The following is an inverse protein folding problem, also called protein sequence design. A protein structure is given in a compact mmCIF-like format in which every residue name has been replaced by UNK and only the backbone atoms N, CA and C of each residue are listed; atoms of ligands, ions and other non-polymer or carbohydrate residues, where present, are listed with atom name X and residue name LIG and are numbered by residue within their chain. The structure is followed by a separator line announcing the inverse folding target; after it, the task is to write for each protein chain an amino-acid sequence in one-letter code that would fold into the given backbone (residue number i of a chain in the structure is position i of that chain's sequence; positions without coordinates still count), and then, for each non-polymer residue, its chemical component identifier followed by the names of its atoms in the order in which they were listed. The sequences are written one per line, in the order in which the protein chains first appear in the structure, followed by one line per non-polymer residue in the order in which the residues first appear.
data_IF_991492336647
#
_entry.id   IF_991492336647
#
_cell.length_a   1.000
_cell.length_b   1.000
_cell.length_c   1.000
_cell.angle_alpha   90.00
_cell.angle_beta   90.00
_cell.angle_gamma   90.00
#
_symmetry.space_group_name_H-M   'P 1'
#
loop_
_entity.id
_entity.type
_entity.pdbx_description
1 polymer ?
#
# COMPACT_ATOMS: atom_id res chain seq x y z
N UNK A 1 11.76 -11.66 33.56
CA UNK A 1 11.04 -11.87 31.75
C UNK A 1 12.18 -12.95 31.26
N UNK A 2 11.46 -13.72 30.53
CA UNK A 2 12.47 -14.43 29.72
C UNK A 2 13.07 -13.72 28.49
N UNK A 3 14.03 -13.68 28.85
CA UNK A 3 15.02 -13.03 27.09
C UNK A 3 15.34 -13.65 26.06
N UNK A 4 14.51 -15.09 26.24
CA UNK A 4 14.05 -16.04 24.90
C UNK A 4 13.38 -17.05 25.15
N UNK A 5 12.80 -17.02 24.00
CA UNK A 5 11.30 -17.86 23.33
C UNK A 5 11.98 -18.51 22.09
N UNK A 6 11.94 -19.46 22.02
CA UNK A 6 12.59 -20.34 20.78
C UNK A 6 11.30 -20.70 19.85
N UNK A 7 11.73 -20.20 18.74
CA UNK A 7 10.76 -21.43 18.10
C UNK A 7 10.19 -22.55 17.54
N UNK A 8 9.52 -22.86 17.85
CA UNK A 8 9.22 -24.69 17.78
C UNK A 8 8.64 -24.75 16.57
N UNK A 9 8.23 -24.31 15.62
CA UNK A 9 7.58 -24.71 14.48
C UNK A 9 7.52 -23.52 13.32
N UNK A 10 7.21 -24.08 12.05
CA UNK A 10 7.07 -22.42 11.38
C UNK A 10 6.14 -23.43 10.57
N UNK A 11 5.26 -23.28 9.92
CA UNK A 11 4.26 -23.79 8.86
C UNK A 11 3.70 -22.55 7.54
N UNK A 12 4.05 -23.20 6.10
CA UNK A 12 3.49 -22.13 5.54
C UNK A 12 1.83 -23.21 4.81
N UNK A 13 0.92 -22.11 4.70
CA UNK A 13 0.02 -22.99 3.43
C UNK A 13 -0.58 -21.89 2.09
N UNK A 14 -0.81 -22.86 0.91
CA UNK A 14 -1.58 -21.71 0.33
C UNK A 14 -3.03 -21.38 0.28
N UNK A 15 -3.31 -20.25 -0.13
CA UNK A 15 -4.81 -19.33 0.58
C UNK A 15 -4.74 -18.88 -0.51
N UNK A 16 -6.24 -18.07 -0.70
CA UNK A 16 -6.58 -16.82 -1.50
C UNK A 16 -6.70 -15.33 -1.18
N UNK A 17 -6.57 -14.70 -1.81
CA UNK A 17 -6.08 -13.47 -1.77
C UNK A 17 -7.72 -12.97 -2.02
N UNK A 18 -8.23 -11.41 -1.72
CA UNK A 18 -9.61 -10.80 -2.19
C UNK A 18 -10.04 -10.93 -3.73
N UNK A 19 -8.79 -11.24 -4.43
CA UNK A 19 -9.14 -11.47 -6.35
C UNK A 19 -9.05 -12.57 -6.83
N UNK A 20 -9.08 -13.88 -5.53
CA UNK A 20 -8.98 -15.50 -5.78
C UNK A 20 -8.43 -15.85 -6.18
N UNK A 21 -6.53 -15.12 -6.38
CA UNK A 21 -5.67 -15.58 -6.56
C UNK A 21 -4.61 -16.18 -5.20
N UNK A 22 -3.79 -17.46 -5.36
CA UNK A 22 -3.52 -17.79 -4.49
C UNK A 22 -2.42 -16.97 -4.03
N UNK A 23 -1.88 -16.88 -2.31
CA UNK A 23 -1.36 -16.54 -2.14
C UNK A 23 -0.49 -17.71 -0.65
N UNK A 24 0.23 -16.65 -0.24
CA UNK A 24 1.32 -17.26 1.20
C UNK A 24 0.39 -16.99 2.43
N UNK A 25 -0.39 -18.34 3.25
CA UNK A 25 -0.38 -17.75 4.80
C UNK A 25 0.72 -18.54 5.26
N UNK A 26 1.48 -17.46 6.79
CA UNK A 26 2.47 -18.79 7.44
C UNK A 26 2.09 -18.61 8.95
N UNK A 27 2.22 -19.67 9.99
CA UNK A 27 2.14 -20.00 10.94
C UNK A 27 3.42 -19.95 11.79
N UNK A 28 3.88 -19.14 12.71
CA UNK A 28 4.75 -19.49 13.36
C UNK A 28 4.42 -19.48 15.25
N UNK A 29 4.74 -21.00 15.47
CA UNK A 29 4.55 -20.98 16.72
C UNK A 29 5.74 -21.36 17.41
N UNK A 30 5.75 -21.23 19.04
CA UNK A 30 6.90 -21.05 19.71
C UNK A 30 7.01 -22.07 21.13
N UNK A 31 8.01 -22.77 21.60
CA UNK A 31 8.35 -23.40 22.68
C UNK A 31 7.23 -23.27 24.01
N UNK A 32 6.12 -21.63 24.29
CA UNK A 32 5.65 -21.69 25.11
C UNK A 32 3.97 -22.37 24.61
N UNK A 33 4.07 -22.31 23.21
CA UNK A 33 2.30 -22.41 22.53
C UNK A 33 1.72 -21.26 21.87
N UNK A 34 2.81 -19.97 21.90
CA UNK A 34 2.16 -19.41 21.63
C UNK A 34 2.80 -19.03 19.88
N UNK A 35 1.27 -18.74 19.25
CA UNK A 35 1.67 -18.97 17.54
C UNK A 35 1.14 -17.18 17.17
N UNK A 36 1.87 -16.67 15.73
CA UNK A 36 1.32 -15.66 14.99
C UNK A 36 1.19 -16.39 13.84
N UNK A 37 0.23 -15.54 12.72
CA UNK A 37 -0.18 -15.79 11.68
C UNK A 37 -0.27 -14.75 11.13
N UNK A 38 0.47 -15.06 9.27
CA UNK A 38 0.50 -13.89 8.35
C UNK A 38 0.11 -13.98 7.53
N UNK A 39 -0.82 -13.09 6.29
CA UNK A 39 -0.96 -13.69 5.20
C UNK A 39 -0.87 -12.44 4.29
N UNK A 40 -0.04 -12.81 2.78
CA UNK A 40 1.20 -11.96 2.16
C UNK A 40 0.12 -11.21 1.34
N UNK A 41 -0.12 -10.09 1.14
CA UNK A 41 -0.93 -9.36 -0.11
C UNK A 41 -0.22 -9.43 -1.39
N UNK A 42 -0.66 -9.62 -2.40
CA UNK A 42 -0.23 -9.01 -4.23
C UNK A 42 -0.25 -7.89 -4.72
N UNK A 43 0.42 -7.50 -5.29
CA UNK A 43 -0.05 -6.43 -6.73
C UNK A 43 -0.90 -6.41 -7.64
N UNK A 44 -1.36 -6.13 -8.07
CA UNK A 44 -1.78 -6.37 -9.94
C UNK A 44 -0.87 -5.40 -10.79
N UNK A 45 -0.29 -4.63 -10.30
CA UNK A 45 1.18 -3.72 -10.97
C UNK A 45 2.04 -3.58 -9.98
N UNK A 46 2.87 -4.27 -10.71
CA UNK A 46 3.92 -4.40 -9.80
C UNK A 46 5.49 -2.93 -10.18
N UNK A 47 5.69 -1.93 -9.62
CA UNK A 47 6.98 -1.72 -9.68
C UNK A 47 8.50 -2.54 -9.93
N UNK A 48 8.99 -2.48 -11.15
CA UNK A 48 10.14 -2.90 -12.07
C UNK A 48 11.31 -3.39 -10.95
N UNK A 49 11.63 -2.69 -9.49
CA UNK A 49 12.47 -2.93 -8.54
C UNK A 49 11.92 -3.43 -7.34
N UNK A 50 11.17 -4.28 -7.01
CA UNK A 50 10.43 -4.37 -5.94
C UNK A 50 10.86 -6.01 -5.80
N UNK A 51 10.99 -6.36 -4.90
CA UNK A 51 11.34 -7.57 -4.19
C UNK A 51 10.53 -8.69 -5.10
N UNK A 52 10.75 -10.06 -5.18
CA UNK A 52 10.04 -10.98 -6.22
C UNK A 52 9.07 -11.46 -5.38
N UNK A 53 7.69 -11.35 -6.09
CA UNK A 53 7.13 -12.46 -5.31
C UNK A 53 6.97 -13.85 -6.30
N UNK A 54 7.49 -15.12 -5.83
CA UNK A 54 7.45 -16.06 -6.01
C UNK A 54 6.16 -16.86 -6.41
N UNK A 55 6.03 -17.08 -7.64
CA UNK A 55 5.30 -17.88 -8.62
C UNK A 55 5.37 -19.03 -9.22
N UNK A 56 4.80 -20.27 -9.36
CA UNK A 56 4.72 -21.19 -9.91
C UNK A 56 5.01 -21.33 -11.03
N UNK A 57 4.24 -20.36 -11.98
CA UNK A 57 4.46 -20.33 -13.59
C UNK A 57 3.64 -21.88 -13.95
N UNK A 58 3.19 -22.51 -13.41
CA UNK A 58 2.42 -23.80 -13.51
C UNK A 58 1.06 -23.37 -14.34
N UNK A 59 1.12 -22.91 -16.05
CA UNK A 59 -0.49 -22.48 -16.65
C UNK A 59 -1.50 -23.96 -16.49
N UNK A 60 -1.11 -24.80 -15.96
CA UNK A 60 -2.38 -25.94 -15.67
C UNK A 60 -2.99 -25.60 -14.27
N UNK A 61 -2.23 -24.70 -13.55
CA UNK A 61 -3.07 -24.58 -11.62
C UNK A 61 -3.26 -22.97 -11.95
N UNK A 62 -4.26 -22.02 -11.40
CA UNK A 62 -4.26 -20.93 -10.95
C UNK A 62 -3.72 -20.15 -12.41
N UNK A 63 -3.73 -20.48 -13.59
CA UNK A 63 -3.00 -20.05 -14.60
C UNK A 63 -1.17 -19.15 -14.61
N UNK A 64 -0.82 -19.91 -13.55
CA UNK A 64 0.73 -20.14 -13.44
C UNK A 64 1.29 -19.33 -12.09
N UNK A 65 -0.30 -18.65 -11.22
CA UNK A 65 -0.47 -17.99 -10.42
C UNK A 65 -0.18 -18.73 -8.98
N UNK A 66 -0.08 -20.08 -8.84
CA UNK A 66 0.28 -20.82 -8.16
C UNK A 66 1.38 -20.11 -7.17
N UNK A 67 1.46 -20.79 -5.37
CA UNK A 67 2.61 -19.95 -5.10
C UNK A 67 3.34 -21.47 -3.88
N UNK A 68 2.67 -22.85 -4.22
CA UNK A 68 3.82 -24.10 -4.02
C UNK A 68 4.94 -24.29 -3.27
N UNK A 69 5.29 -23.55 -4.31
CA UNK A 69 7.17 -23.31 -4.27
C UNK A 69 7.80 -22.31 -3.63
N UNK A 70 6.70 -21.05 -3.19
CA UNK A 70 6.64 -20.44 -1.63
C UNK A 70 6.76 -21.29 -0.66
N UNK A 71 5.73 -21.40 -0.60
CA UNK A 71 5.15 -22.87 0.37
C UNK A 71 6.41 -23.40 0.95
N UNK A 72 7.00 -24.44 -0.22
CA UNK A 72 7.64 -25.51 -0.18
C UNK A 72 9.07 -24.72 0.33
N UNK A 73 9.33 -23.38 0.03
CA UNK A 73 10.09 -22.81 0.42
C UNK A 73 10.75 -22.50 2.14
N UNK A 74 9.23 -22.10 2.78
CA UNK A 74 8.66 -21.92 3.68
C UNK A 74 9.22 -23.16 4.71
N UNK A 75 8.45 -24.38 4.43
CA UNK A 75 8.54 -25.57 5.28
C UNK A 75 9.08 -26.27 4.93
N UNK A 76 10.22 -26.31 3.81
CA UNK A 76 11.18 -27.35 4.22
C UNK A 76 12.69 -26.40 3.98
N UNK A 77 13.26 -25.47 3.88
CA UNK A 77 14.26 -24.58 3.23
C UNK A 77 14.31 -24.04 4.90
N UNK A 78 13.24 -22.95 5.07
CA UNK A 78 13.34 -21.88 6.21
C UNK A 78 13.10 -22.72 7.66
N UNK A 79 11.67 -23.47 7.84
CA UNK A 79 11.22 -23.62 9.06
C UNK A 79 12.18 -24.64 9.53
N UNK A 80 13.25 -25.30 9.29
CA UNK A 80 13.90 -26.39 9.63
C UNK A 80 15.29 -25.28 10.15
N UNK A 81 15.59 -24.36 9.58
CA UNK A 81 17.07 -23.62 10.34
C UNK A 81 16.43 -22.75 11.62
N UNK A 82 15.07 -21.99 11.21
CA UNK A 82 14.88 -21.49 12.50
C UNK A 82 13.81 -22.35 13.89
N UNK A 83 14.00 -23.57 13.83
CA UNK A 83 13.95 -24.34 15.08
C UNK A 83 14.93 -23.57 16.23
N UNK A 84 14.45 -23.51 17.09
CA UNK A 84 15.32 -22.83 18.28
C UNK A 84 16.10 -20.97 18.07
N UNK A 85 15.29 -20.99 17.27
CA UNK A 85 15.79 -19.17 17.31
C UNK A 85 14.54 -18.50 18.44
N UNK A 86 15.78 -17.51 18.73
CA UNK A 86 14.76 -16.59 19.78
C UNK A 86 13.94 -15.65 18.83
N UNK A 87 11.97 -16.18 19.14
CA UNK A 87 11.04 -14.94 18.24
C UNK A 87 11.16 -13.36 18.96
N UNK A 88 11.54 -13.09 20.11
CA UNK A 88 11.85 -11.94 20.33
C UNK A 88 12.99 -10.36 19.12
N UNK A 89 13.63 -11.48 18.79
CA UNK A 89 15.00 -11.04 17.97
C UNK A 89 14.85 -10.78 16.15
N UNK A 90 13.64 -9.86 16.55
CA UNK A 90 13.39 -9.75 14.47
C UNK A 90 14.33 -9.53 13.88
N UNK A 91 15.28 -8.55 14.01
CA UNK A 91 16.18 -7.92 13.42
C UNK A 91 17.05 -9.14 12.53
N UNK A 92 17.59 -10.05 14.21
CA UNK A 92 17.96 -11.38 13.51
C UNK A 92 17.23 -12.39 12.71
N UNK A 93 15.98 -12.53 12.79
CA UNK A 93 15.37 -13.74 12.23
C UNK A 93 15.29 -12.74 10.56
N UNK A 94 15.25 -11.09 10.29
CA UNK A 94 14.86 -10.65 9.00
C UNK A 94 16.30 -10.72 8.30
N UNK A 95 17.26 -10.65 9.29
CA UNK A 95 18.68 -10.80 8.69
C UNK A 95 19.03 -11.99 7.98
N UNK A 96 18.64 -12.99 8.72
CA UNK A 96 18.72 -14.61 8.55
C UNK A 96 18.07 -15.34 7.24
N UNK A 97 16.67 -14.62 7.23
CA UNK A 97 16.11 -14.78 5.62
C UNK A 97 16.52 -14.31 4.68
N UNK A 98 17.39 -13.23 4.84
CA UNK A 98 18.04 -12.31 3.53
C UNK A 98 19.20 -13.17 3.65
N UNK A 99 20.08 -13.32 4.58
CA UNK A 99 21.42 -14.03 4.10
C UNK A 99 21.02 -15.69 3.32
N UNK A 100 19.49 -15.97 3.84
CA UNK A 100 19.61 -17.34 3.20
C UNK A 100 18.95 -17.36 1.78
N UNK A 101 18.28 -16.62 1.74
CA UNK A 101 18.16 -16.21 0.16
C UNK A 101 19.50 -15.92 -0.81
N UNK A 102 20.17 -14.75 -0.29
CA UNK A 102 21.21 -14.49 -1.15
C UNK A 102 21.14 -13.81 -2.16
N UNK A 103 19.94 -13.32 -2.45
CA UNK A 103 20.20 -12.08 -3.74
C UNK A 103 19.55 -11.08 -2.86
N UNK A 104 19.73 -10.08 -3.63
CA UNK A 104 19.60 -8.76 -3.21
C UNK A 104 18.29 -8.04 -3.80
N UNK A 105 17.10 -8.81 -4.18
CA UNK A 105 15.78 -9.15 -4.68
C UNK A 105 14.76 -10.25 -3.65
N UNK A 106 15.48 -11.30 -3.10
CA UNK A 106 14.52 -12.05 -2.83
C UNK A 106 14.43 -13.31 -3.76
N UNK A 107 14.92 -13.55 -4.57
CA UNK A 107 14.39 -14.61 -5.80
C UNK A 107 14.64 -15.43 -5.45
N UNK A 108 15.43 -16.34 -4.51
CA UNK A 108 15.61 -17.75 -4.78
C UNK A 108 14.20 -18.36 -3.75
N UNK A 109 14.22 -17.58 -2.37
CA UNK A 109 13.04 -18.12 -1.75
C UNK A 109 11.26 -17.48 -2.31
N UNK A 110 11.47 -16.36 -2.17
CA UNK A 110 10.36 -15.67 -2.82
C UNK A 110 10.12 -14.65 -1.31
N UNK A 111 10.18 -13.24 -1.61
CA UNK A 111 9.26 -12.17 -1.17
C UNK A 111 8.36 -12.05 0.06
N UNK A 112 7.59 -12.98 -0.48
CA UNK A 112 6.27 -13.50 -0.25
C UNK A 112 6.54 -14.53 1.32
N UNK A 113 7.51 -15.43 0.72
CA UNK A 113 7.72 -16.12 1.76
C UNK A 113 8.52 -15.46 2.71
N UNK A 114 9.42 -15.01 2.26
CA UNK A 114 10.28 -14.23 3.93
C UNK A 114 8.98 -13.50 4.57
N UNK A 115 8.59 -12.63 4.04
CA UNK A 115 7.54 -11.42 4.90
C UNK A 115 6.91 -12.31 5.55
N UNK A 116 5.87 -13.52 4.77
CA UNK A 116 4.70 -14.33 5.76
C UNK A 116 5.45 -14.70 6.87
N UNK A 117 6.77 -15.40 6.92
CA UNK A 117 7.44 -15.10 8.54
C UNK A 117 8.08 -14.24 9.23
N UNK A 118 8.64 -13.30 8.48
CA UNK A 118 8.88 -12.01 9.16
C UNK A 118 7.42 -11.78 10.33
N UNK A 119 6.35 -11.42 9.49
CA UNK A 119 5.45 -10.90 10.23
C UNK A 119 4.85 -11.81 11.09
N UNK A 120 4.69 -13.27 10.84
CA UNK A 120 4.38 -14.32 11.68
C UNK A 120 5.34 -14.21 13.32
N UNK A 121 6.81 -14.01 12.91
CA UNK A 121 7.40 -14.33 14.39
C UNK A 121 7.09 -12.73 15.13
N UNK A 122 6.98 -11.84 14.19
CA UNK A 122 6.38 -10.66 15.47
C UNK A 122 5.39 -10.66 15.43
N UNK A 123 4.35 -11.26 15.37
CA UNK A 123 2.95 -11.48 16.14
C UNK A 123 3.42 -12.51 17.15
N UNK A 124 3.88 -13.87 16.72
CA UNK A 124 4.60 -14.95 18.32
C UNK A 124 4.80 -14.24 18.79
N UNK A 125 5.73 -13.16 18.91
CA UNK A 125 6.68 -12.70 19.79
C UNK A 125 5.02 -11.44 20.54
N UNK A 126 4.46 -10.80 20.04
CA UNK A 126 3.63 -9.71 20.73
C UNK A 126 2.76 -10.54 21.36
N UNK A 127 1.98 -11.43 20.78
CA UNK A 127 1.56 -12.90 21.40
C UNK A 127 1.15 -13.35 22.68
N UNK A 128 2.73 -13.73 22.65
CA UNK A 128 3.60 -14.40 24.21
C UNK A 128 3.83 -13.31 25.11
N UNK A 129 3.90 -11.99 24.95
CA UNK A 129 4.06 -10.47 25.84
C UNK A 129 2.17 -10.61 26.38
N UNK A 130 1.69 -10.59 25.36
CA UNK A 130 0.17 -10.14 25.69
C UNK A 130 0.16 -8.91 24.84
N UNK A 131 1.17 -8.27 24.38
CA UNK A 131 1.27 -6.95 23.73
C UNK A 131 0.63 -6.32 22.60
N UNK A 132 -0.33 -6.04 22.30
CA UNK A 132 -0.67 -5.62 20.97
C UNK A 132 0.07 -5.32 20.33
N UNK A 133 -0.22 -5.51 18.56
CA UNK A 133 1.56 -5.55 17.67
C UNK A 133 1.89 -4.30 17.50
N UNK A 134 0.94 -3.47 17.69
CA UNK A 134 1.43 -1.89 17.29
C UNK A 134 2.40 -1.53 18.63
N UNK A 135 1.64 -1.73 19.68
CA UNK A 135 2.61 -1.69 21.19
C UNK A 135 3.65 -2.28 21.23
N UNK A 136 3.88 -3.47 20.11
CA UNK A 136 5.41 -4.10 20.63
C UNK A 136 5.54 -4.03 19.50
N UNK A 137 5.65 -3.53 18.51
CA UNK A 137 6.32 -2.84 17.01
C UNK A 137 6.94 -1.30 17.55
N UNK A 138 6.31 -0.27 17.92
CA UNK A 138 6.14 0.85 18.14
C UNK A 138 6.75 1.44 19.62
N UNK A 139 6.43 0.55 20.64
CA UNK A 139 7.02 0.89 21.82
C UNK A 139 5.59 1.42 22.61
N UNK A 140 5.92 2.16 23.80
CA UNK A 140 5.32 3.47 24.53
C UNK A 140 4.86 4.81 23.47
N UNK A 141 5.45 4.64 22.77
CA UNK A 141 5.23 6.38 21.75
C UNK A 141 4.14 5.77 20.49
N UNK A 142 3.53 4.46 20.53
CA UNK A 142 2.81 4.34 19.56
C UNK A 142 1.16 4.57 19.93
N UNK A 143 1.07 5.53 19.37
CA UNK A 143 -0.23 6.16 19.70
C UNK A 143 -1.18 7.36 18.58
N UNK A 144 -0.41 7.68 17.43
CA UNK A 144 -1.04 8.07 16.59
C UNK A 144 -1.80 7.49 15.46
N UNK A 145 -3.29 7.69 15.73
CA UNK A 145 -4.13 7.16 14.71
C UNK A 145 -3.67 7.88 13.18
N UNK A 146 -3.70 6.93 11.95
CA UNK A 146 -3.28 7.39 10.52
C UNK A 146 -4.69 7.96 10.27
N UNK A 147 -4.38 9.12 9.40
CA UNK A 147 -5.66 9.56 8.46
C UNK A 147 -5.94 8.60 7.22
N UNK A 148 -7.29 8.22 7.05
CA UNK A 148 -6.90 7.37 5.90
C UNK A 148 -7.77 7.98 4.92
N UNK A 149 -6.50 7.18 3.65
CA UNK A 149 -6.94 7.79 1.79
C UNK A 149 -7.65 6.25 1.35
N UNK A 150 -8.70 6.71 1.34
CA UNK A 150 -9.67 5.75 0.76
C UNK A 150 -9.88 6.07 -0.77
N UNK A 151 -9.57 5.19 -1.73
CA UNK A 151 -9.94 4.90 -2.88
C UNK A 151 -11.22 4.49 -2.86
N UNK A 152 -11.86 5.94 -3.22
CA UNK A 152 -13.46 5.69 -3.92
C UNK A 152 -13.60 5.40 -5.25
N UNK A 153 -12.79 5.87 -6.39
CA UNK A 153 -13.11 6.09 -7.86
C UNK A 153 -12.21 5.55 -8.87
N UNK A 154 -11.70 4.52 -9.16
CA UNK A 154 -10.82 3.61 -10.06
C UNK A 154 -11.30 3.72 -11.64
N UNK A 155 -9.99 3.88 -12.02
CA UNK A 155 -9.35 3.92 -13.37
C UNK A 155 -7.81 2.80 -13.32
N UNK A 156 -7.05 3.13 -14.39
CA UNK A 156 -6.04 2.58 -14.77
C UNK A 156 -6.27 0.75 -15.35
N UNK A 157 -5.67 0.34 -14.54
CA UNK A 157 -5.66 -0.77 -14.55
C UNK A 157 -6.01 -1.27 -13.78
N UNK A 158 -7.12 -0.80 -12.59
CA UNK A 158 -7.51 -1.33 -11.21
C UNK A 158 -9.24 -1.36 -12.08
N UNK A 159 -9.34 -0.67 -13.20
CA UNK A 159 -10.81 -0.90 -14.01
C UNK A 159 -10.64 -0.76 -15.37
N UNK A 160 -11.88 -1.18 -15.96
CA UNK A 160 -12.46 -1.56 -17.38
C UNK A 160 -12.89 -0.22 -18.12
N UNK A 161 -12.66 0.58 -17.14
CA UNK A 161 -13.66 1.93 -17.64
C UNK A 161 -12.06 2.85 -18.53
N UNK A 162 -12.85 4.03 -18.61
CA UNK A 162 -12.06 4.68 -19.91
C UNK A 162 -11.26 5.71 -19.28
N UNK A 163 -11.23 5.65 -17.96
CA UNK A 163 -9.89 6.28 -16.83
C UNK A 163 -8.63 5.75 -17.07
N UNK A 164 -7.76 6.93 -17.51
CA UNK A 164 -6.03 6.45 -17.61
C UNK A 164 -5.43 6.85 -15.83
N UNK A 165 -6.23 7.63 -15.32
CA UNK A 165 -5.65 7.80 -13.76
C UNK A 165 -6.24 7.02 -12.87
N UNK A 166 -5.34 6.35 -11.89
CA UNK A 166 -5.72 4.76 -11.40
C UNK A 166 -6.92 4.74 -10.41
N UNK A 167 -6.43 5.72 -9.42
CA UNK A 167 -7.55 5.85 -7.81
C UNK A 167 -7.40 7.40 -7.88
N UNK A 168 -8.60 7.56 -7.58
CA UNK A 168 -9.31 8.80 -7.03
C UNK A 168 -9.50 8.72 -5.63
N UNK A 169 -8.83 9.18 -4.50
CA UNK A 169 -8.96 9.08 -3.01
C UNK A 169 -9.24 10.33 -2.76
N UNK A 170 -10.47 10.08 -1.64
CA UNK A 170 -10.73 10.94 -0.57
C UNK A 170 -10.09 11.13 0.61
N UNK A 171 -9.19 12.23 1.45
CA UNK A 171 -8.56 12.26 2.69
C UNK A 171 -9.26 13.19 3.71
N UNK A 172 -10.03 12.47 4.71
CA UNK A 172 -10.68 13.21 5.84
C UNK A 172 -9.72 13.83 6.52
N UNK A 173 -8.93 15.16 6.74
CA UNK A 173 -8.23 15.34 7.45
C UNK A 173 -9.12 16.05 8.69
N UNK A 174 -10.14 16.75 7.93
CA UNK A 174 -11.08 17.58 9.16
C UNK A 174 -11.30 16.83 10.14
N UNK A 175 -11.26 15.41 10.25
CA UNK A 175 -11.97 14.73 11.46
C UNK A 175 -10.50 14.86 12.59
N UNK A 176 -11.33 14.67 14.03
CA UNK A 176 -10.44 14.63 15.16
C UNK A 176 -9.99 13.23 15.46
N UNK A 177 -11.21 12.75 15.74
CA UNK A 177 -11.17 11.39 15.82
C UNK A 177 -10.35 10.25 14.43
N UNK A 178 -9.86 9.20 14.82
CA UNK A 178 -9.80 7.82 13.48
C UNK A 178 -11.57 7.78 13.07
N UNK A 179 -12.81 7.40 14.43
CA UNK A 179 -13.96 7.11 13.78
C UNK A 179 -14.91 8.31 13.01
N UNK A 180 -14.69 9.91 13.43
CA UNK A 180 -14.85 10.90 12.46
C UNK A 180 -14.35 10.88 11.46
N UNK A 181 -12.83 10.39 11.18
CA UNK A 181 -12.63 10.67 9.87
C UNK A 181 -13.52 9.31 8.85
N UNK A 182 -13.11 8.05 9.42
CA UNK A 182 -14.08 6.47 8.82
C UNK A 182 -16.12 7.39 8.56
N UNK A 183 -16.57 8.19 9.83
CA UNK A 183 -17.67 7.98 9.01
C UNK A 183 -17.67 9.11 7.94
N UNK A 184 -16.53 10.41 7.81
CA UNK A 184 -16.40 10.97 6.92
C UNK A 184 -16.25 10.58 5.28
N UNK A 185 -15.26 9.80 5.80
CA UNK A 185 -15.43 9.02 4.18
C UNK A 185 -16.51 7.88 3.99
N UNK A 186 -17.25 7.07 4.71
CA UNK A 186 -18.04 6.55 4.30
C UNK A 186 -19.38 7.56 3.42
N UNK A 187 -19.66 8.27 4.78
CA UNK A 187 -20.70 9.16 3.94
C UNK A 187 -20.66 9.81 2.48
N UNK A 188 -19.46 10.29 2.19
CA UNK A 188 -19.04 10.45 0.96
C UNK A 188 -19.18 9.60 0.05
N UNK A 189 -18.44 8.37 0.21
CA UNK A 189 -18.87 7.07 -0.29
C UNK A 189 -20.07 6.37 -0.99
N UNK A 190 -20.90 6.79 -0.42
CA UNK A 190 -22.63 6.72 -0.10
C UNK A 190 -22.95 8.11 -0.68
N UNK A 191 -22.76 8.86 -0.69
CA UNK A 191 -23.33 10.18 -1.58
C UNK A 191 -22.82 10.18 -2.72
N UNK A 192 -21.27 9.41 -3.21
CA UNK A 192 -21.21 9.33 -4.65
C UNK A 192 -21.49 7.86 -5.00
N UNK A 193 -22.14 7.23 -4.69
CA UNK A 193 -22.64 6.42 -4.52
C UNK A 193 -24.03 6.56 -5.29
N UNK A 194 -25.21 7.26 -4.73
CA UNK A 194 -26.40 8.64 -4.99
C UNK A 194 -26.03 9.19 -6.10
N UNK A 195 -25.29 9.76 -6.47
CA UNK A 195 -24.47 10.66 -7.49
C UNK A 195 -24.66 9.89 -9.06
N UNK A 196 -23.77 8.54 -8.66
CA UNK A 196 -23.48 7.99 -10.10
C UNK A 196 -24.99 7.52 -10.50
N UNK A 197 -25.81 6.62 -9.57
CA UNK A 197 -27.10 6.32 -9.48
C UNK A 197 -28.04 7.26 -10.24
N UNK A 198 -27.74 8.52 -9.79
CA UNK A 198 -28.38 10.01 -10.38
C UNK A 198 -28.24 10.11 -11.67
N UNK A 199 -27.55 9.47 -12.27
CA UNK A 199 -26.75 9.81 -13.47
C UNK A 199 -26.87 8.79 -14.30
N UNK A 200 -27.50 7.61 -14.46
CA UNK A 200 -27.57 6.09 -14.99
C UNK A 200 -25.90 5.66 -15.33
N UNK A 201 -25.19 5.63 -14.15
CA UNK A 201 -23.92 5.53 -13.90
C UNK A 201 -23.48 4.17 -13.18
N UNK A 202 -22.63 3.19 -13.60
CA UNK A 202 -22.38 2.02 -13.23
C UNK A 202 -21.83 2.25 -11.48
N UNK A 203 -22.89 1.30 -10.57
CA UNK A 203 -21.88 1.47 -9.27
C UNK A 203 -21.02 -0.10 -8.48
N UNK A 204 -20.79 -0.63 -10.01
CA UNK A 204 -19.53 -2.01 -9.88
C UNK A 204 -18.34 -1.19 -9.16
N UNK A 205 -17.89 -2.18 -8.12
CA UNK A 205 -16.71 -1.77 -7.89
C UNK A 205 -15.36 -2.42 -8.06
N UNK A 206 -14.78 -2.10 -8.27
CA UNK A 206 -12.68 -2.62 -8.64
C UNK A 206 -12.11 -3.26 -7.15
N UNK A 207 -11.32 -3.56 -7.87
CA UNK A 207 -10.54 -4.38 -6.48
C UNK A 207 -10.29 -3.61 -5.33
N UNK A 208 -10.42 -2.53 -5.13
CA UNK A 208 -10.27 -2.23 -3.88
C UNK A 208 -11.17 -1.15 -3.39
N UNK A 209 -12.47 -1.71 -3.98
CA UNK A 209 -13.57 -0.80 -3.74
C UNK A 209 -14.25 -0.13 -3.99
N UNK A 210 -13.36 0.73 -4.99
CA UNK A 210 -14.06 2.05 -5.58
C UNK A 210 -14.85 1.93 -6.53
N UNK A 211 -15.81 2.59 -7.01
CA UNK A 211 -16.54 3.17 -8.30
C UNK A 211 -16.08 2.77 -9.16
N UNK A 212 -16.58 1.86 -10.43
CA UNK A 212 -15.50 2.13 -11.55
C UNK A 212 -17.04 2.73 -12.70
N UNK A 213 -17.49 3.59 -12.76
CA UNK A 213 -17.84 4.01 -14.50
C UNK A 213 -17.00 4.23 -15.46
N UNK A 214 -17.33 4.54 -16.04
CA UNK A 214 -17.58 5.10 -17.73
C UNK A 214 -17.75 6.59 -17.60
N UNK A 215 -16.69 7.83 -17.64
CA UNK A 215 -16.48 8.75 -17.46
C UNK A 215 -15.78 9.74 -18.38
N UNK A 216 -16.33 10.95 -18.98
CA UNK A 216 -15.67 11.67 -20.01
C UNK A 216 -14.44 12.26 -19.59
N UNK A 217 -13.81 12.64 -18.58
CA UNK A 217 -12.60 12.69 -18.30
C UNK A 217 -12.08 12.44 -17.13
N UNK A 218 -11.16 12.92 -16.16
CA UNK A 218 -10.58 12.71 -15.50
C UNK A 218 -11.22 14.06 -14.51
N UNK A 219 -11.27 15.17 -14.87
CA UNK A 219 -12.13 16.21 -14.26
C UNK A 219 -13.43 15.71 -14.10
N UNK A 220 -14.95 15.38 -14.98
CA UNK A 220 -15.53 14.73 -14.37
C UNK A 220 -15.40 13.92 -13.11
N UNK A 221 -14.54 12.67 -13.00
CA UNK A 221 -14.74 11.85 -12.10
C UNK A 221 -14.26 13.45 -10.50
N UNK A 222 -13.23 13.80 -11.14
CA UNK A 222 -13.38 14.64 -9.53
C UNK A 222 -14.13 15.80 -9.43
N UNK A 223 -14.87 16.40 -10.45
CA UNK A 223 -16.48 17.05 -10.53
C UNK A 223 -17.62 15.70 -9.37
N UNK A 224 -17.55 15.04 -9.63
CA UNK A 224 -18.58 13.79 -8.67
C UNK A 224 -18.11 13.84 -7.72
N UNK A 225 -16.55 13.89 -7.37
CA UNK A 225 -16.01 13.41 -5.29
C UNK A 225 -16.17 15.02 -5.09
N UNK A 226 -16.03 16.30 -5.48
CA UNK A 226 -16.11 17.49 -4.82
C UNK A 226 -17.64 17.66 -4.56
N UNK A 227 -18.75 17.48 -5.95
CA UNK A 227 -20.22 17.45 -5.21
C UNK A 227 -20.53 16.40 -4.39
N UNK A 228 -20.04 14.82 -3.84
CA UNK A 228 -19.91 13.92 -3.35
C UNK A 228 -19.89 14.72 -1.41
N UNK A 229 -18.87 15.66 -1.68
CA UNK A 229 -18.35 16.32 -0.31
C UNK A 229 -19.06 16.74 0.31
N UNK A 230 -19.29 17.96 -0.92
CA UNK A 230 -21.15 18.75 -0.47
C UNK A 230 -21.93 18.19 -0.09
N UNK A 231 -22.81 17.00 -0.92
CA UNK A 231 -23.68 16.77 -0.68
C UNK A 231 -23.43 16.08 0.72
N UNK A 232 -22.45 15.72 1.30
CA UNK A 232 -21.83 15.00 2.59
C UNK A 232 -21.67 16.35 3.77
N UNK A 233 -22.18 17.70 3.67
CA UNK A 233 -21.75 18.43 4.09
C UNK A 233 -20.58 18.89 5.10
N UNK A 234 -19.23 18.38 4.40
CA UNK A 234 -18.08 18.87 4.09
C UNK A 234 -17.73 19.74 3.46
N UNK A 235 -16.49 20.62 4.23
CA UNK A 235 -16.17 21.70 3.51
C UNK A 235 -14.82 20.72 2.61
N UNK A 236 -14.84 21.41 1.14
CA UNK A 236 -13.63 21.12 0.72
C UNK A 236 -12.52 21.46 0.89
N UNK A 237 -11.76 20.45 0.67
CA UNK A 237 -9.93 20.94 0.74
C UNK A 237 -9.94 21.10 2.22
N UNK A 238 -10.93 21.51 3.13
CA UNK A 238 -10.51 22.15 4.55
C UNK A 238 -11.09 20.85 6.03
N UNK A 239 -12.24 20.08 5.17
CA UNK A 239 -12.26 18.78 5.85
C UNK A 239 -11.93 17.79 4.88
N UNK A 240 -12.37 17.37 3.54
CA UNK A 240 -11.70 16.58 2.79
C UNK A 240 -10.97 16.88 1.66
N UNK A 241 -9.52 16.46 1.76
CA UNK A 241 -8.78 16.40 0.31
C UNK A 241 -8.86 16.08 -0.95
N UNK A 242 -8.45 15.75 -1.99
CA UNK A 242 -8.42 14.61 -3.05
C UNK A 242 -7.40 14.36 -3.24
N UNK A 243 -6.67 13.10 -3.40
CA UNK A 243 -5.66 12.22 -3.41
C UNK A 243 -5.51 11.38 -4.87
N UNK A 244 -4.90 11.49 -5.50
CA UNK A 244 -4.18 11.35 -6.64
C UNK A 244 -3.45 10.27 -6.56
N UNK A 245 -3.72 8.40 -7.33
CA UNK A 245 -2.17 7.61 -7.91
C UNK A 245 -2.61 7.93 -9.53
N UNK A 246 -1.53 8.38 -9.90
CA UNK A 246 -1.29 8.64 -11.78
C UNK A 246 -1.22 7.28 -12.04
N UNK A 247 -0.42 6.36 -11.70
CA UNK A 247 0.24 5.18 -12.01
C UNK A 247 1.17 5.49 -13.19
N UNK A 248 1.28 6.34 -13.31
CA UNK A 248 2.42 7.42 -14.82
C UNK A 248 3.34 6.30 -15.67
N UNK A 249 4.10 5.48 -14.85
CA UNK A 249 4.78 4.11 -15.15
C UNK A 249 4.04 3.68 -16.39
N UNK A 250 2.82 3.25 -16.13
CA UNK A 250 2.23 2.41 -17.36
C UNK A 250 1.77 2.92 -18.74
N UNK A 251 1.79 4.19 -18.32
CA UNK A 251 0.99 5.61 -19.20
C UNK A 251 2.55 5.85 -20.43
N UNK A 252 3.73 5.68 -19.39
CA UNK A 252 4.82 5.87 -20.47
C UNK A 252 5.41 4.61 -21.08
N UNK A 253 5.06 3.20 -20.45
CA UNK A 253 5.09 2.10 -21.15
C UNK A 253 3.99 1.78 -22.34
N UNK A 254 2.93 2.41 -22.86
CA UNK A 254 1.85 2.15 -23.38
C UNK A 254 3.11 3.31 -24.73
N UNK A 255 3.36 4.25 -23.83
CA UNK A 255 4.01 5.52 -25.31
C UNK A 255 5.13 4.83 -25.75
N UNK A 256 6.11 4.14 -24.94
CA UNK A 256 6.85 3.61 -25.46
C UNK A 256 6.94 2.54 -26.89
N UNK A 257 5.81 1.85 -26.33
CA UNK A 257 5.03 0.53 -26.98
C UNK A 257 5.23 1.47 -28.70
N UNK A 258 4.59 2.43 -28.71
CA UNK A 258 4.51 3.11 -30.13
C UNK A 258 5.22 4.43 -30.68
N UNK A 259 6.52 3.86 -30.11
CA UNK A 259 7.83 4.67 -30.19
C UNK A 259 7.85 6.02 -30.08
N UNK A 260 6.98 6.59 -29.19
CA UNK A 260 6.85 7.61 -28.19
C UNK A 260 7.47 7.99 -27.21
N UNK A 261 8.49 9.13 -27.10
CA UNK A 261 8.86 9.80 -25.76
C UNK A 261 7.81 10.81 -24.53
N UNK A 262 7.46 9.86 -23.72
CA UNK A 262 6.23 10.61 -22.75
C UNK A 262 5.28 9.75 -22.35
N UNK A 263 3.79 10.52 -22.52
CA UNK A 263 2.81 9.88 -21.20
C UNK A 263 1.46 9.72 -22.33
N UNK A 264 1.23 8.04 -22.28
CA UNK A 264 -0.18 8.28 -23.40
C UNK A 264 -0.95 7.62 -22.41
N UNK A 265 -2.35 8.35 -22.29
CA UNK A 265 -3.51 8.21 -21.41
C UNK A 265 -4.10 7.08 -22.45
N UNK A 266 -3.94 5.50 -22.34
CA UNK A 266 -3.99 4.52 -23.49
C UNK A 266 -5.49 4.24 -23.42
N UNK A 267 -6.52 5.02 -22.53
CA UNK A 267 -7.71 4.72 -22.40
C UNK A 267 -8.15 5.63 -23.60
N UNK A 268 -7.85 6.64 -23.89
CA UNK A 268 -8.34 7.89 -24.87
C UNK A 268 -7.84 8.07 -25.85
N UNK A 269 -6.46 7.47 -25.36
CA UNK A 269 -5.35 8.27 -26.92
C UNK A 269 -4.38 9.14 -27.04
N UNK A 270 -5.11 10.33 -25.71
CA UNK A 270 -3.94 11.21 -25.99
C UNK A 270 -2.91 11.09 -25.27
N UNK A 271 -2.13 11.93 -26.17
CA UNK A 271 -0.22 11.65 -25.79
C UNK A 271 0.12 13.22 -25.51
N UNK A 272 0.92 13.02 -23.94
CA UNK A 272 1.47 14.22 -23.50
C UNK A 272 3.62 13.95 -23.42
N UNK A 273 3.55 15.04 -23.56
CA UNK A 273 5.21 14.91 -23.41
C UNK A 273 5.27 15.12 -21.94
N UNK A 274 6.42 14.91 -21.62
CA UNK A 274 7.10 15.37 -20.08
C UNK A 274 6.98 16.13 -19.46
N UNK A 275 6.53 17.64 -20.35
CA UNK A 275 6.28 19.03 -19.84
C UNK A 275 4.74 19.16 -19.52
N UNK A 276 3.79 18.29 -20.75
CA UNK A 276 2.41 18.72 -20.94
C UNK A 276 2.02 17.59 -19.58
N UNK A 277 2.72 16.49 -19.24
CA UNK A 277 2.33 16.00 -18.07
C UNK A 277 1.90 16.83 -16.93
N UNK A 278 3.79 17.38 -16.13
CA UNK A 278 3.30 18.16 -15.24
C UNK A 278 2.79 19.75 -15.12
N UNK A 279 2.07 19.88 -16.51
CA UNK A 279 1.89 20.81 -16.56
C UNK A 279 -0.41 20.38 -16.31
N UNK A 280 -0.21 19.77 -16.81
CA UNK A 280 -1.54 18.85 -16.61
C UNK A 280 -1.76 18.38 -14.92
N UNK A 281 -0.99 17.97 -14.22
CA UNK A 281 -0.57 17.26 -12.87
C UNK A 281 -1.17 18.60 -12.14
N UNK A 282 -0.17 20.19 -12.68
CA UNK A 282 -0.25 21.57 -12.09
C UNK A 282 -1.47 22.15 -12.37
N UNK A 283 -2.27 21.58 -13.70
CA UNK A 283 -3.83 22.60 -13.71
C UNK A 283 -5.01 21.56 -13.03
N UNK A 284 -4.59 20.29 -12.51
CA UNK A 284 -5.46 19.72 -11.82
C UNK A 284 -5.19 20.08 -10.40
N UNK A 285 -4.35 20.47 -9.85
CA UNK A 285 -4.01 20.74 -8.46
C UNK A 285 -4.35 22.38 -8.26
N UNK A 286 -4.19 23.18 -9.07
CA UNK A 286 -4.59 24.93 -8.97
C UNK A 286 -6.14 24.68 -9.34
N UNK A 287 -7.11 23.62 -9.87
CA UNK A 287 -8.70 23.58 -9.78
C UNK A 287 -9.45 22.79 -8.91
N UNK A 288 -8.66 21.83 -8.46
CA UNK A 288 -9.18 20.64 -7.97
C UNK A 288 -8.65 21.01 -5.87
N UNK A 289 -9.24 20.44 -5.21
CA UNK A 289 -8.77 20.37 -4.18
C UNK A 289 -7.62 18.92 -3.77
N UNK A 290 -6.80 19.20 -4.32
CA UNK A 290 -5.81 17.74 -4.59
C UNK A 290 -4.89 18.05 -3.25
N UNK A 291 -4.39 17.13 -2.49
CA UNK A 291 -3.81 17.04 -1.84
C UNK A 291 -2.45 16.44 -1.64
N UNK A 292 -2.64 15.16 -2.30
CA UNK A 292 -1.73 14.61 -2.81
C UNK A 292 -1.52 13.74 -4.28
N UNK A 293 -0.11 13.70 -4.51
CA UNK A 293 -0.41 12.82 -5.71
C UNK A 293 0.49 11.74 -6.14
N UNK A 294 0.47 10.78 -6.32
CA UNK A 294 1.53 9.35 -6.39
C UNK A 294 1.69 8.85 -7.36
N UNK A 295 2.88 8.71 -7.98
CA UNK A 295 3.57 8.56 -8.86
C UNK A 295 3.04 9.12 -10.01
N UNK A 296 3.40 10.73 -9.89
CA UNK A 296 2.81 11.41 -11.03
C UNK A 296 3.71 11.49 -12.24
N UNK A 297 4.92 10.74 -12.42
CA UNK A 297 5.80 10.41 -13.43
C UNK A 297 5.89 9.08 -13.42
N UNK A 298 6.68 8.46 -14.78
CA UNK A 298 7.37 7.43 -14.65
C UNK A 298 8.24 6.89 -13.45
N UNK A 299 8.26 5.61 -13.23
CA UNK A 299 9.21 5.39 -12.17
C UNK A 299 10.58 5.67 -12.48
N UNK A 300 11.41 6.03 -13.57
CA UNK A 300 12.28 5.93 -14.03
C UNK A 300 13.05 7.00 -14.48
N UNK A 301 12.22 7.92 -14.54
CA UNK A 301 11.97 9.47 -14.64
C UNK A 301 12.59 10.18 -13.82
N UNK A 302 13.51 10.21 -13.44
CA UNK A 302 14.10 11.15 -12.33
C UNK A 302 14.29 12.39 -12.22
N UNK A 303 14.94 12.82 -13.49
CA UNK A 303 14.77 14.52 -14.17
C UNK A 303 13.23 15.14 -14.00
N UNK A 304 12.29 14.35 -14.51
CA UNK A 304 10.84 14.81 -14.58
C UNK A 304 10.63 14.85 -13.50
N UNK A 305 10.74 13.86 -12.38
CA UNK A 305 10.61 13.96 -11.25
C UNK A 305 11.35 15.03 -10.21
N UNK A 306 12.10 15.63 -10.84
CA UNK A 306 12.76 16.71 -10.58
C UNK A 306 11.97 17.61 -10.59
N UNK A 307 11.76 18.38 -11.73
CA UNK A 307 10.93 19.23 -12.42
C UNK A 307 9.49 19.27 -11.45
N UNK A 308 8.96 18.32 -11.41
CA UNK A 308 7.78 18.32 -10.86
C UNK A 308 7.55 18.53 -9.59
N UNK A 309 8.65 18.15 -8.73
CA UNK A 309 9.43 18.18 -7.30
C UNK A 309 9.23 19.77 -7.10
N UNK A 310 10.23 20.61 -7.97
CA UNK A 310 10.32 21.65 -8.34
C UNK A 310 8.92 22.47 -8.18
N UNK A 311 8.19 22.38 -8.62
CA UNK A 311 6.96 22.87 -9.15
C UNK A 311 5.75 22.74 -8.16
N UNK A 312 5.52 21.32 -7.41
CA UNK A 312 4.63 21.25 -6.69
C UNK A 312 4.46 20.84 -5.49
N UNK A 313 5.91 20.17 -5.00
CA UNK A 313 5.93 20.08 -4.17
C UNK A 313 6.25 21.02 -2.85
N UNK A 314 5.93 21.71 -2.80
CA UNK A 314 5.19 22.77 -1.84
C UNK A 314 4.26 22.94 -1.96
N UNK A 315 3.17 22.32 -2.71
CA UNK A 315 1.92 22.76 -2.68
C UNK A 315 1.15 21.64 -2.10
N UNK A 316 2.01 20.59 -2.65
CA UNK A 316 0.63 18.79 -2.52
C UNK A 316 2.10 17.76 -2.51
N UNK A 317 1.51 16.67 -1.79
CA UNK A 317 2.22 15.94 -0.98
C UNK A 317 2.73 15.03 -2.49
N UNK A 318 3.97 14.77 -2.88
CA UNK A 318 4.44 13.70 -4.29
C UNK A 318 4.64 12.64 -3.32
N UNK A 319 4.41 11.53 -3.86
CA UNK A 319 4.34 10.30 -3.25
C UNK A 319 5.13 8.93 -4.56
N UNK A 320 6.06 8.76 -4.04
CA UNK A 320 6.86 7.48 -5.05
C UNK A 320 6.20 6.56 -4.22
N UNK A 321 5.42 5.72 -5.29
CA UNK A 321 5.16 4.12 -5.24
C UNK A 321 5.98 3.41 -6.15
N UNK A 322 5.78 3.00 -7.29
CA UNK A 322 7.00 2.48 -8.00
C UNK A 322 8.32 3.19 -8.00
N UNK A 323 9.11 4.49 -7.81
CA UNK A 323 9.43 5.42 -7.90
C UNK A 323 10.32 4.83 -6.92
N UNK A 324 10.21 4.60 -5.53
CA UNK A 324 11.12 4.01 -4.36
C UNK A 324 10.64 3.09 -4.23
N UNK A 325 9.52 1.70 -3.71
CA UNK A 325 9.29 0.78 -4.47
C UNK A 325 9.66 0.01 -2.50
N UNK A 326 9.33 0.99 -1.50
CA UNK A 326 10.09 0.38 -0.20
C UNK A 326 11.46 0.73 0.25
N UNK A 327 12.21 0.97 -0.71
CA UNK A 327 13.31 0.47 -1.00
C UNK A 327 14.34 1.60 -0.36
N UNK A 328 15.57 1.49 0.98
CA UNK A 328 16.02 2.45 1.14
C UNK A 328 17.02 3.50 0.37
N UNK A 329 18.12 2.42 -0.37
CA UNK A 329 18.49 2.47 -1.42
C UNK A 329 17.66 3.35 -3.14
N UNK A 330 16.64 3.41 -2.85
CA UNK A 330 15.72 3.96 -4.00
C UNK A 330 15.59 5.00 -3.49
N UNK A 331 14.94 5.52 -1.90
CA UNK A 331 14.59 6.24 -1.17
C UNK A 331 15.82 7.59 -0.97
N UNK A 332 17.05 6.56 -0.59
CA UNK A 332 18.55 7.62 -0.45
C UNK A 332 18.72 8.61 -1.93
N UNK A 333 18.81 7.59 -2.94
CA UNK A 333 18.70 8.38 -4.38
C UNK A 333 18.11 9.95 -4.45
N UNK A 334 16.51 9.57 -4.36
CA UNK A 334 15.48 10.44 -4.31
C UNK A 334 15.86 11.61 -2.87
N UNK A 335 16.30 11.14 -1.85
CA UNK A 335 16.21 12.38 -1.57
C UNK A 335 17.81 13.12 -1.30
N UNK A 336 18.98 12.36 -1.99
CA UNK A 336 19.88 13.26 -2.43
C UNK A 336 19.70 14.31 -3.49
N UNK A 337 18.47 13.96 -4.90
CA UNK A 337 18.36 14.47 -5.41
C UNK A 337 17.44 15.35 -5.51
N UNK A 338 16.54 15.25 -4.32
CA UNK A 338 15.20 16.13 -3.60
C UNK A 338 14.11 15.84 -4.75
N UNK A 339 14.15 15.10 -5.08
CA UNK A 339 13.11 14.47 -5.97
C UNK A 339 11.88 13.78 -4.77
N UNK A 340 10.22 14.06 -5.06
CA UNK A 340 9.32 13.68 -3.97
C UNK A 340 9.29 14.89 -2.59
N UNK A 341 8.57 14.38 -2.09
CA UNK A 341 8.36 14.36 -0.38
C UNK A 341 7.44 13.26 0.34
N UNK A 342 7.11 12.39 -0.45
CA UNK A 342 6.87 11.44 0.55
C UNK A 342 7.34 10.15 0.14
N UNK A 343 6.74 8.51 0.94
CA UNK A 343 7.37 7.47 0.45
C UNK A 343 5.82 7.01 0.49
N UNK A 344 5.17 5.77 -0.29
CA UNK A 344 4.69 4.46 0.01
C UNK A 344 4.99 3.45 0.00
N UNK A 345 4.52 2.80 1.56
CA UNK A 345 5.63 1.91 2.19
C UNK A 345 4.37 0.68 2.47
N UNK A 346 5.05 -0.30 1.12
CA UNK A 346 4.16 -2.15 1.23
C UNK A 346 4.88 -2.54 1.69
N UNK A 347 4.99 -3.38 2.59
CA UNK A 347 6.14 -4.45 3.25
C UNK A 347 6.51 -5.45 2.58
N UNK A 348 5.38 -5.96 1.57
CA UNK A 348 5.51 -7.26 0.51
C UNK A 348 6.66 -6.67 -0.74
N UNK A 349 6.92 -5.44 -1.28
CA UNK A 349 7.71 -4.38 -2.27
C UNK A 349 9.20 -4.92 -1.71
N UNK A 350 9.14 -5.04 -0.28
CA UNK A 350 10.91 -5.30 0.31
C UNK A 350 10.60 -6.69 1.14
N UNK A 351 9.69 -6.95 1.26
CA UNK A 351 10.17 -8.41 2.03
C UNK A 351 10.54 -8.83 3.54
N UNK A 352 10.64 -8.22 4.54
CA UNK A 352 10.71 -8.14 6.12
C UNK A 352 9.68 -6.91 6.57
N UNK A 353 9.72 -6.99 7.44
CA UNK A 353 9.52 -6.26 8.70
C UNK A 353 10.19 -4.73 8.69
N UNK A 354 11.58 -5.68 9.21
CA UNK A 354 13.31 -4.97 9.20
C UNK A 354 13.32 -3.82 8.01
N UNK A 355 13.22 -4.12 7.04
CA UNK A 355 13.95 -3.38 6.05
C UNK A 355 12.53 -2.54 5.51
N UNK A 356 11.54 -2.69 5.86
CA UNK A 356 10.21 -2.08 5.97
C UNK A 356 10.34 -1.11 6.85
N UNK A 357 10.82 -1.21 8.26
CA UNK A 357 10.95 -0.06 9.25
C UNK A 357 11.79 0.87 9.05
N UNK A 358 12.96 0.08 8.34
CA UNK A 358 14.23 1.15 7.83
C UNK A 358 13.64 1.73 6.64
N UNK A 359 12.70 1.79 5.74
CA UNK A 359 12.60 2.65 4.78
C UNK A 359 11.53 3.75 5.38
N UNK A 360 10.51 3.41 6.58
CA UNK A 360 9.79 4.62 7.45
C UNK A 360 11.01 5.49 7.78
N UNK A 361 11.92 4.78 8.79
CA UNK A 361 12.91 5.86 9.30
C UNK A 361 13.85 6.48 8.34
N UNK A 362 14.24 6.03 7.44
CA UNK A 362 14.91 7.28 6.56
C UNK A 362 14.14 8.06 5.77
N UNK A 363 12.90 7.75 5.74
CA UNK A 363 12.01 8.81 5.49
C UNK A 363 11.96 10.30 6.25
N UNK A 364 11.65 9.76 7.69
CA UNK A 364 10.89 10.77 8.56
C UNK A 364 12.28 11.30 9.10
N UNK A 365 13.57 10.76 9.38
CA UNK A 365 15.02 11.90 9.40
C UNK A 365 14.95 12.24 8.35
N UNK A 366 14.72 12.18 7.15
CA UNK A 366 15.03 12.94 6.08
C UNK A 366 13.52 14.17 5.81
N UNK A 367 13.09 14.35 6.59
CA UNK A 367 11.53 15.30 7.13
C UNK A 367 10.26 14.93 5.42
N UNK A 368 10.86 13.72 4.61
CA UNK A 368 10.10 12.87 3.78
C UNK A 368 9.12 12.41 4.72
N UNK A 369 7.60 12.69 4.50
CA UNK A 369 6.04 11.70 5.19
C UNK A 369 6.34 10.58 4.05
N UNK A 370 5.76 9.09 5.03
CA UNK A 370 5.31 8.25 4.96
C UNK A 370 3.77 7.51 4.64
N UNK A 371 3.54 6.64 3.79
CA UNK A 371 2.12 6.09 3.87
C UNK A 371 2.15 4.73 4.28
N UNK A 372 1.09 3.91 4.96
CA UNK A 372 1.34 2.59 5.10
C UNK A 372 0.63 2.12 3.65
N UNK A 373 0.52 1.14 2.88
CA UNK A 373 -0.55 1.06 2.22
C UNK A 373 -0.60 -0.35 1.85
N UNK A 374 -2.25 -0.60 1.36
CA UNK A 374 -2.56 -2.38 1.36
C UNK A 374 -1.81 -2.51 -0.51
N UNK A 375 -2.25 -3.55 -0.59
CA UNK A 375 -1.86 -4.28 -2.19
C UNK A 375 -3.81 -4.31 -2.72
N UNK A 376 -3.19 -4.08 -4.24
CA UNK A 376 -4.67 -4.27 -4.80
C UNK A 376 -5.40 -5.74 -4.56
N UNK A 377 -4.27 -6.77 -4.49
CA UNK A 377 -4.77 -8.31 -4.18
C UNK A 377 -4.19 -8.49 -2.35
N UNK A 378 -5.55 -8.17 -1.85
CA UNK A 378 -5.74 -7.71 -0.40
C UNK A 378 -6.52 -9.37 0.16
N UNK A 379 -5.59 -9.71 1.90
CA UNK A 379 -6.51 -10.44 2.43
C UNK A 379 -6.76 -10.07 3.34
N UNK A 380 -7.77 -10.83 4.76
CA UNK A 380 -7.85 -9.99 5.80
C UNK A 380 -6.72 -9.70 7.06
N UNK A 381 -5.42 -10.20 6.40
CA UNK A 381 -4.37 -9.43 7.13
C UNK A 381 -4.75 -8.09 7.78
N UNK A 382 -4.86 -7.87 8.42
CA UNK A 382 -4.92 -6.25 9.08
C UNK A 382 -3.33 -5.82 10.27
N UNK A 383 -2.07 -6.50 9.39
CA UNK A 383 -0.33 -5.69 9.81
C UNK A 383 -0.29 -4.29 9.72
N UNK A 384 -0.78 -3.66 8.50
CA UNK A 384 -0.48 -2.56 7.96
C UNK A 384 -1.30 -1.53 8.91
N UNK A 385 -2.25 -1.89 9.58
CA UNK A 385 -3.32 -0.38 10.35
C UNK A 385 -1.98 -0.86 12.13
N UNK A 386 -1.46 -1.77 12.12
CA UNK A 386 -0.58 -1.96 13.44
C UNK A 386 1.14 -1.78 13.19
N UNK A 387 1.39 -1.58 11.95
CA UNK A 387 2.52 -0.92 11.08
C UNK A 387 2.47 0.71 11.68
N UNK A 388 1.15 1.01 11.17
CA UNK A 388 0.73 2.69 10.94
C UNK A 388 1.13 3.26 12.27
N UNK A 389 -0.26 2.53 13.18
CA UNK A 389 0.09 3.37 14.21
C UNK A 389 1.24 3.43 15.23
N UNK A 390 2.05 1.67 15.30
CA UNK A 390 3.58 1.70 15.62
C UNK A 390 4.34 2.83 15.34
N UNK A 391 4.40 2.89 14.06
CA UNK A 391 5.18 3.92 13.44
C UNK A 391 5.42 5.74 13.82
N UNK A 392 3.88 5.79 14.23
CA UNK A 392 3.14 7.18 14.00
C UNK A 392 3.58 8.16 12.55
N UNK A 393 3.32 7.32 11.45
CA UNK A 393 3.23 7.70 10.27
C UNK A 393 2.50 8.44 9.79
N UNK A 394 0.86 8.46 10.45
CA UNK A 394 -0.20 9.50 10.49
C UNK A 394 -0.67 9.59 9.10
N UNK A 395 -1.13 8.70 8.03
CA UNK A 395 -1.37 8.66 6.89
C UNK A 395 -1.42 6.75 6.46
N UNK A 396 -2.19 6.14 6.16
CA UNK A 396 -2.63 4.95 5.71
C UNK A 396 -3.66 4.50 4.79
N UNK A 397 -3.11 4.15 3.15
CA UNK A 397 -3.83 3.76 1.95
C UNK A 397 -4.33 2.56 1.76
N UNK A 398 -5.67 2.28 2.40
CA UNK A 398 -6.13 0.89 2.27
C UNK A 398 -7.29 0.86 1.72
N UNK A 399 -8.01 1.14 0.49
CA UNK A 399 -9.05 1.22 -0.17
C UNK A 399 -10.07 2.18 0.10
N UNK A 400 -11.39 1.80 -0.25
CA UNK A 400 -12.48 2.36 -0.21
C UNK A 400 -13.45 2.07 1.07
N UNK A 401 -14.15 1.97 1.91
CA UNK A 401 -14.61 1.31 2.73
C UNK A 401 -16.04 0.57 2.30
N UNK A 402 -15.48 -0.04 1.57
CA UNK A 402 -16.34 -1.52 0.79
C UNK A 402 -15.31 -2.72 1.21
N UNK A 403 -15.61 -3.95 1.03
CA UNK A 403 -14.69 -4.79 0.82
C UNK A 403 -14.45 -5.49 1.85
N UNK A 404 -14.52 -6.63 2.38
CA UNK A 404 -13.84 -6.96 3.73
C UNK A 404 -12.41 -6.72 3.88
N UNK A 405 -11.94 -7.06 3.03
CA UNK A 405 -9.95 -7.07 2.79
C UNK A 405 -9.62 -5.79 3.12
N UNK A 406 -10.50 -4.62 2.81
CA UNK A 406 -10.40 -3.11 2.96
C UNK A 406 -10.27 -2.73 4.05
N UNK A 407 -11.54 -3.31 4.41
CA UNK A 407 -12.87 -2.99 5.75
C UNK A 407 -11.81 -3.56 7.34
N UNK A 408 -11.11 -4.61 6.60
CA UNK A 408 -10.63 -5.07 8.00
C UNK A 408 -9.44 -4.41 8.35
N UNK A 409 -8.96 -3.88 7.87
CA UNK A 409 -7.67 -2.34 8.26
C UNK A 409 -8.39 -1.18 8.97
N UNK A 410 -9.69 -0.88 8.86
CA UNK A 410 -10.13 -0.36 9.10
C UNK A 410 -11.14 -0.30 10.32
N UNK A 411 -11.49 -1.09 10.55
CA UNK A 411 -11.83 -1.97 11.71
C UNK A 411 -11.08 -2.16 12.56
N UNK A 412 -9.72 -2.70 12.21
CA UNK A 412 -8.56 -2.69 13.37
C UNK A 412 -7.88 -1.69 13.43
N UNK A 413 -7.99 -0.41 13.26
CA UNK A 413 -8.11 1.11 13.22
C UNK A 413 -8.75 1.34 14.75
N UNK A 414 -10.16 0.84 14.19
CA UNK A 414 -11.13 1.50 15.43
C UNK A 414 -11.04 0.50 16.70
N UNK A 415 -10.04 -0.56 16.54
CA UNK A 415 -10.35 -0.87 18.22
C UNK A 415 -8.76 -0.31 18.45
N UNK A 416 -7.79 -0.45 17.66
CA UNK A 416 -6.61 0.68 18.04
C UNK A 416 -7.00 1.57 19.17
N UNK A 417 -7.73 2.47 18.24
CA UNK A 417 -8.74 3.84 18.71
C UNK A 417 -8.83 3.51 20.11
N UNK A 418 -9.92 2.80 20.55
CA UNK A 418 -10.95 2.16 21.22
C UNK A 418 -9.73 1.69 22.62
N UNK A 419 -8.61 0.72 22.58
CA UNK A 419 -7.53 0.13 22.90
C UNK A 419 -6.42 1.69 23.74
N UNK A 420 -6.80 2.84 23.15
CA UNK A 420 -5.90 4.01 23.19
C UNK A 420 -6.77 4.63 23.84
N UNK A 421 -7.96 4.23 24.15
CA UNK A 421 -8.82 5.33 25.16
C UNK A 421 -9.16 4.66 26.61
N UNK A 422 -8.74 3.63 26.59
CA UNK A 422 -9.04 3.09 28.13
C UNK A 422 -7.55 2.62 28.91
#
# INVERSE_FOLDING_TARGET
MKDYLGIQSVHALEVLDSRGNPTVQVEVVTEGGFSGLAIVPSGASTGSFEAVELRDQDENRYSGKGVLDAVENVNSKIAKKMIGMNVYDQRKIDNFLIDLDKTPNKANLGANAILGVSLACCRAASNSLGTPLYSYIGGVNAHVLPTPMMNILNGGKHSDNNLSIQEFMIVPSGGKTFAEKLEMGVTVYHNLKKLLKSKNLSTAVGDEGGFAPNLQSHEEALDLIVKAIEKSNYKVKQDIGIALDVAATEMFDEAKKQGKDGYLFWKTGEFKTKGEMIDYLDNLTNNYPIVSIEDGLAEEDWDGWKILTEKLGNKVQLVGDDLFVTNVSRLQKGIDLGIANCILIKPNQIGTLSETLDAIELAKSNGYKAIISHRSGETEDTTIADIAVATNIGQIKSGAPCRTDRIAKYNRLSNIEYELLE
#
